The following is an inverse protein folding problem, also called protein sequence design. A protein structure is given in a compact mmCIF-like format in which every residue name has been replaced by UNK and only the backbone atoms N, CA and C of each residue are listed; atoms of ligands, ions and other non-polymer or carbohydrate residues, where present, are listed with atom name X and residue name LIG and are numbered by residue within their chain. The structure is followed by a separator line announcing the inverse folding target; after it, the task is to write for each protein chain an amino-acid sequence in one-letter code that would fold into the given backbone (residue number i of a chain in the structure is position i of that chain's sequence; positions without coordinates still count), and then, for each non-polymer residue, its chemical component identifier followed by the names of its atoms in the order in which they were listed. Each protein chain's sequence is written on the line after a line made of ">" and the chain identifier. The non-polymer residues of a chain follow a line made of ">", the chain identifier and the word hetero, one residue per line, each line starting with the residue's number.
data_IF_498955705829
#
_entry.id   IF_498955705829
#
_cell.length_a   1.000
_cell.length_b   1.000
_cell.length_c   1.000
_cell.angle_alpha   90.00
_cell.angle_beta   90.00
_cell.angle_gamma   90.00
#
_symmetry.space_group_name_H-M   'P 1'
#
loop_
_entity.id
_entity.type
_entity.pdbx_description
1 polymer ?
#
# COMPACT_ATOMS: atom_id res chain seq x y z
N UNK A 1 17.76 -1.99 -5.70
CA UNK A 1 19.13 -2.84 -5.78
C UNK A 1 18.54 -4.05 -6.36
N UNK A 2 19.51 -4.47 -7.24
CA UNK A 2 18.69 -6.11 -7.99
C UNK A 2 18.80 -7.20 -7.37
N UNK A 3 18.08 -7.85 -7.75
CA UNK A 3 17.62 -8.99 -6.72
C UNK A 3 19.17 -9.79 -6.69
N UNK A 4 19.05 -10.99 -6.33
CA UNK A 4 20.42 -11.55 -5.94
C UNK A 4 21.92 -11.04 -6.11
N UNK A 5 22.20 -9.80 -5.16
CA UNK A 5 23.51 -9.13 -5.23
C UNK A 5 23.84 -9.86 -3.70
N UNK A 6 25.20 -10.42 -3.99
CA UNK A 6 26.18 -10.99 -2.39
C UNK A 6 26.24 -9.96 -1.45
N UNK A 7 25.74 -9.56 -0.21
CA UNK A 7 26.10 -8.76 0.57
C UNK A 7 27.39 -8.54 0.78
N UNK A 8 28.17 -7.34 0.77
CA UNK A 8 29.21 -7.46 1.15
C UNK A 8 29.85 -6.01 1.92
N UNK A 9 30.62 -5.81 2.45
CA UNK A 9 30.84 -4.72 3.39
C UNK A 9 30.49 -3.72 3.31
N UNK A 10 31.54 -3.58 2.08
CA UNK A 10 31.13 -2.05 1.15
C UNK A 10 29.64 -1.41 1.22
N UNK A 11 29.08 -2.47 0.26
CA UNK A 11 27.74 -2.64 -0.09
C UNK A 11 26.86 -2.21 1.20
N UNK A 12 26.62 -2.74 2.48
CA UNK A 12 26.35 -2.83 3.81
C UNK A 12 26.66 -1.20 4.08
N UNK A 13 27.64 -0.65 4.36
CA UNK A 13 28.37 0.80 4.66
C UNK A 13 27.27 1.66 3.59
N UNK A 14 27.17 1.30 2.57
CA UNK A 14 26.70 2.69 1.53
C UNK A 14 25.21 1.93 1.79
N UNK A 15 24.42 1.21 2.14
CA UNK A 15 23.17 1.36 2.74
C UNK A 15 22.67 2.00 4.15
N UNK A 16 23.80 1.69 4.94
CA UNK A 16 23.61 2.49 6.02
C UNK A 16 23.56 4.11 5.80
N UNK A 17 24.53 4.50 5.01
CA UNK A 17 24.94 5.55 4.54
C UNK A 17 23.32 6.13 4.09
N UNK A 18 22.17 5.33 3.08
CA UNK A 18 21.43 5.71 2.62
C UNK A 18 20.02 5.71 3.79
N UNK A 19 20.61 5.33 5.00
CA UNK A 19 19.62 5.17 6.02
C UNK A 19 18.35 4.00 5.78
N UNK A 20 18.63 2.92 5.39
CA UNK A 20 17.65 1.90 4.66
C UNK A 20 17.35 1.24 6.11
N UNK A 21 16.38 0.89 6.61
CA UNK A 21 15.62 0.55 7.54
C UNK A 21 16.16 -1.24 8.04
N UNK A 22 15.71 -1.85 6.55
CA UNK A 22 15.94 -3.04 6.80
C UNK A 22 16.20 -3.53 5.17
N UNK A 23 16.38 -4.70 5.09
CA UNK A 23 16.79 -5.36 3.65
C UNK A 23 16.35 -6.83 3.91
N UNK A 24 16.07 -7.42 2.99
CA UNK A 24 15.38 -9.13 2.68
C UNK A 24 17.01 -9.49 2.32
N UNK A 25 17.35 -10.51 2.93
CA UNK A 25 18.29 -11.47 2.40
C UNK A 25 17.75 -12.69 2.32
N UNK A 26 18.60 -13.43 1.44
CA UNK A 26 18.32 -15.24 1.13
C UNK A 26 19.60 -15.68 1.50
N UNK A 27 19.40 -16.21 2.88
CA UNK A 27 20.59 -17.46 2.95
C UNK A 27 19.90 -19.02 3.19
N UNK A 28 20.69 -19.38 3.60
CA UNK A 28 20.86 -20.83 4.02
C UNK A 28 19.79 -21.76 4.93
N UNK A 29 19.65 -20.50 5.82
CA UNK A 29 18.37 -20.71 7.15
C UNK A 29 17.12 -20.25 5.92
N UNK A 30 17.30 -19.42 5.07
CA UNK A 30 15.86 -18.88 4.45
C UNK A 30 15.62 -19.69 3.42
N UNK A 31 16.14 -20.63 2.28
CA UNK A 31 15.88 -21.53 1.53
C UNK A 31 14.66 -21.81 1.60
N UNK A 32 13.98 -22.19 2.24
CA UNK A 32 12.74 -22.92 2.26
C UNK A 32 11.49 -21.96 2.86
N UNK A 33 12.14 -20.57 3.07
CA UNK A 33 10.86 -19.29 3.35
C UNK A 33 10.35 -18.67 2.06
N UNK A 34 9.45 -19.57 1.81
CA UNK A 34 8.67 -18.37 0.48
C UNK A 34 7.57 -17.46 1.18
N UNK A 35 8.32 -16.25 1.17
CA UNK A 35 6.96 -15.07 1.45
C UNK A 35 6.02 -14.61 -0.05
N UNK A 36 4.81 -15.68 0.63
CA UNK A 36 3.76 -15.43 -0.52
C UNK A 36 3.14 -14.44 -0.72
N UNK A 37 3.60 -13.06 -1.61
CA UNK A 37 3.04 -12.56 -1.58
C UNK A 37 1.34 -12.10 -1.79
N UNK A 38 0.47 -11.52 -1.17
CA UNK A 38 -0.91 -11.69 -1.13
C UNK A 38 -1.41 -11.18 -2.35
N UNK A 39 -0.28 -9.96 -3.28
CA UNK A 39 -1.16 -9.81 -4.35
C UNK A 39 0.16 -9.51 -5.24
N UNK A 40 -0.01 -10.08 -6.82
CA UNK A 40 1.07 -10.32 -7.35
C UNK A 40 1.81 -8.44 -7.82
N UNK A 41 3.19 -8.74 -8.00
CA UNK A 41 4.03 -7.57 -8.92
C UNK A 41 3.40 -6.35 -9.52
N UNK A 42 2.55 -7.21 -10.51
CA UNK A 42 2.25 -6.50 -11.44
C UNK A 42 0.48 -5.87 -10.95
N UNK A 43 -0.30 -6.50 -9.89
CA UNK A 43 -1.37 -5.71 -9.35
C UNK A 43 -0.66 -4.51 -8.46
N UNK A 44 0.22 -4.81 -7.62
CA UNK A 44 0.80 -3.55 -6.79
C UNK A 44 1.58 -2.93 -7.98
N UNK A 45 1.96 -2.84 -9.03
CA UNK A 45 2.39 -1.81 -10.31
C UNK A 45 1.19 -0.99 -10.56
N UNK A 46 -0.08 -1.44 -10.99
CA UNK A 46 -1.04 -0.93 -11.48
C UNK A 46 -1.80 -0.34 -10.46
N UNK A 47 -1.95 -0.31 -9.41
CA UNK A 47 -2.51 0.14 -8.33
C UNK A 47 -1.67 1.63 -8.02
N UNK A 48 -0.24 1.46 -8.04
CA UNK A 48 0.37 2.65 -8.05
C UNK A 48 0.23 3.71 -9.05
N UNK A 49 0.21 2.86 -10.48
CA UNK A 49 -0.09 3.91 -11.41
C UNK A 49 -1.28 4.34 -11.35
N UNK A 50 -2.54 3.82 -11.34
CA UNK A 50 -3.57 4.42 -11.45
C UNK A 50 -3.95 5.27 -10.40
N UNK A 51 -3.53 5.48 -8.94
CA UNK A 51 -3.24 6.55 -7.96
C UNK A 51 -2.67 7.73 -8.57
N UNK A 52 -1.41 7.21 -8.56
CA UNK A 52 -0.66 8.53 -8.97
C UNK A 52 -1.17 9.39 -10.76
N UNK A 53 -2.20 8.88 -11.33
CA UNK A 53 -2.96 9.27 -12.43
C UNK A 53 -3.95 9.98 -11.71
N UNK A 54 -4.37 9.66 -10.75
CA UNK A 54 -5.67 9.82 -10.71
C UNK A 54 -7.30 9.40 -11.15
N UNK A 55 -6.40 7.83 -11.89
CA UNK A 55 -7.80 7.22 -12.91
C UNK A 55 -8.33 6.05 -11.69
N UNK A 56 -9.53 6.59 -11.90
CA UNK A 56 -10.78 6.12 -10.94
C UNK A 56 -10.57 4.41 -11.72
N UNK A 57 -11.14 4.76 -12.68
CA UNK A 57 -11.28 3.60 -13.62
C UNK A 57 -9.82 2.46 -13.22
N UNK A 58 -8.91 2.50 -13.56
CA UNK A 58 -8.51 1.70 -13.44
C UNK A 58 -8.07 1.11 -11.71
N UNK A 59 -8.48 2.15 -10.97
CA UNK A 59 -8.30 2.33 -9.22
C UNK A 59 -9.37 0.93 -9.16
N UNK A 60 -10.58 1.55 -9.79
CA UNK A 60 -11.62 0.08 -9.82
C UNK A 60 -11.67 -1.11 -10.07
N UNK A 61 -10.68 -1.09 -11.19
CA UNK A 61 -9.93 -2.58 -11.67
C UNK A 61 -9.23 -3.26 -10.68
N UNK A 62 -8.11 -2.49 -10.39
CA UNK A 62 -7.51 -3.44 -9.47
C UNK A 62 -8.07 -3.62 -8.12
N UNK A 63 -8.76 -3.09 -7.76
CA UNK A 63 -9.35 -3.26 -6.14
C UNK A 63 -9.95 -4.45 -6.81
N UNK A 64 -10.91 -4.81 -8.16
CA UNK A 64 -11.35 -6.18 -7.92
C UNK A 64 -10.23 -7.38 -8.30
N UNK A 65 -9.04 -6.73 -8.85
CA UNK A 65 -8.02 -7.65 -9.05
C UNK A 65 -7.69 -8.13 -7.67
N UNK A 66 -6.89 -6.99 -6.56
CA UNK A 66 -6.73 -7.49 -5.37
C UNK A 66 -8.22 -8.34 -4.76
N UNK A 67 -9.24 -8.21 -4.75
CA UNK A 67 -9.86 -9.07 -4.01
C UNK A 67 -10.51 -10.80 -4.69
N UNK A 68 -10.21 -10.87 -6.41
CA UNK A 68 -9.72 -12.30 -6.64
C UNK A 68 -8.35 -12.59 -6.01
N UNK A 69 -6.98 -11.85 -6.52
CA UNK A 69 -6.36 -12.49 -5.74
C UNK A 69 -5.93 -12.99 -4.37
N UNK A 70 -6.44 -12.36 -3.16
CA UNK A 70 -6.56 -12.77 -1.88
C UNK A 70 -7.89 -13.61 -1.69
N UNK A 71 -8.64 -13.71 -2.50
CA UNK A 71 -10.03 -14.85 -2.10
C UNK A 71 -9.61 -16.02 -2.71
N UNK A 72 -8.71 -16.23 -3.96
CA UNK A 72 -8.19 -17.38 -4.65
C UNK A 72 -6.89 -18.24 -4.21
N UNK A 73 -6.70 -17.48 -3.06
CA UNK A 73 -5.54 -18.17 -1.71
C UNK A 73 -6.41 -19.55 -1.38
N UNK A 74 -5.57 -20.27 -1.27
CA UNK A 74 -6.15 -21.78 -0.91
C UNK A 74 -5.67 -21.17 0.97
N UNK A 75 -4.97 -20.96 1.89
CA UNK A 75 -5.05 -20.60 3.18
C UNK A 75 -4.49 -18.65 3.11
N UNK A 76 -5.14 -18.00 3.72
CA UNK A 76 -4.99 -16.71 4.17
C UNK A 76 -4.76 -16.50 5.74
N UNK A 77 -3.18 -16.98 5.37
CA UNK A 77 -1.93 -16.60 6.54
C UNK A 77 -1.89 -15.05 6.59
N UNK A 78 -2.19 -14.66 8.20
CA UNK A 78 -2.31 -13.65 7.93
C UNK A 78 -0.87 -13.23 9.03
N UNK A 79 -0.18 -13.13 8.01
CA UNK A 79 1.46 -12.80 8.33
C UNK A 79 1.57 -11.94 8.11
N UNK A 80 1.44 -10.55 9.11
CA UNK A 80 0.67 -9.25 9.03
C UNK A 80 2.58 -8.86 8.94
N UNK A 81 3.92 -9.50 9.09
CA UNK A 81 5.05 -8.92 8.97
C UNK A 81 5.77 -8.33 7.91
N UNK A 82 4.91 -8.93 6.61
CA UNK A 82 5.45 -8.96 5.39
C UNK A 82 5.41 -7.76 4.84
N UNK A 83 3.78 -7.24 5.27
CA UNK A 83 3.14 -5.84 5.00
C UNK A 83 3.74 -4.37 5.97
N UNK A 84 4.51 -4.62 6.68
CA UNK A 84 5.18 -3.85 7.44
C UNK A 84 5.98 -3.02 6.81
N UNK A 85 7.17 -3.73 6.03
CA UNK A 85 8.64 -3.40 5.99
C UNK A 85 8.63 -2.05 4.40
N UNK A 86 7.54 -2.04 3.81
CA UNK A 86 7.86 -1.36 2.06
C UNK A 86 7.03 0.14 2.28
N UNK A 87 6.52 0.24 3.33
CA UNK A 87 5.50 1.73 3.06
C UNK A 87 5.70 2.97 3.19
N UNK A 88 6.99 3.59 2.45
CA UNK A 88 7.49 4.83 2.50
C UNK A 88 6.61 5.97 1.89
N UNK A 89 5.70 5.52 0.91
CA UNK A 89 4.84 5.91 0.20
C UNK A 89 3.55 6.03 0.35
N UNK A 90 2.84 7.28 0.30
CA UNK A 90 0.99 7.04 0.13
C UNK A 90 0.26 5.98 -0.40
N UNK A 91 1.06 5.93 -1.76
CA UNK A 91 0.47 5.11 -2.39
C UNK A 91 0.32 3.60 -2.10
N UNK A 92 2.02 3.03 -1.81
CA UNK A 92 2.31 1.86 -0.99
C UNK A 92 0.90 2.04 0.27
N UNK A 93 0.84 2.55 1.14
CA UNK A 93 0.10 2.37 2.14
C UNK A 93 -1.53 2.63 1.96
N UNK A 94 -1.97 2.85 0.98
CA UNK A 94 -3.64 2.98 0.48
C UNK A 94 -3.80 1.50 -0.14
N UNK A 95 -2.41 0.75 -0.47
CA UNK A 95 -2.54 -0.38 -1.41
C UNK A 95 -2.53 -1.45 -0.06
N UNK A 96 -1.61 -1.32 0.80
CA UNK A 96 -1.79 -2.09 2.31
C UNK A 96 -3.02 -1.98 2.92
N UNK A 97 -3.86 -0.56 2.95
CA UNK A 97 -4.54 -0.81 3.87
C UNK A 97 -5.73 -1.37 2.99
N UNK A 98 -6.09 -0.92 1.64
CA UNK A 98 -6.91 -2.50 0.46
C UNK A 98 -6.83 -3.55 1.33
N UNK A 99 -5.62 -3.92 0.87
CA UNK A 99 -5.78 -5.44 1.16
C UNK A 99 -5.62 -5.93 2.29
N UNK A 100 -5.53 -5.12 3.81
CA UNK A 100 -5.57 -5.37 5.17
C UNK A 100 -7.49 -5.19 4.99
N UNK A 101 -7.91 -4.29 4.81
CA UNK A 101 -9.57 -4.61 4.37
C UNK A 101 -10.10 -5.68 3.92
N UNK A 102 -9.78 -5.80 2.64
CA UNK A 102 -10.22 -7.36 1.87
C UNK A 102 -9.65 -8.38 3.16
N UNK A 103 -9.00 -8.39 3.47
CA UNK A 103 -8.67 -9.77 4.60
C UNK A 103 -9.71 -9.99 5.67
N UNK A 104 -9.76 -8.60 6.14
CA UNK A 104 -10.55 -8.53 7.57
C UNK A 104 -11.93 -8.64 6.50
N UNK A 105 -12.70 -8.20 5.78
CA UNK A 105 -14.25 -8.90 5.35
C UNK A 105 -14.30 -9.87 4.87
N UNK A 106 -13.11 -10.57 3.90
CA UNK A 106 -13.40 -11.94 4.49
C UNK A 106 -13.72 -12.98 5.62
N UNK A 107 -12.77 -12.18 6.67
CA UNK A 107 -12.79 -12.64 8.00
C UNK A 107 -14.22 -12.57 8.80
N UNK A 108 -14.54 -11.44 8.53
CA UNK A 108 -16.56 -11.15 8.67
C UNK A 108 -17.23 -11.80 7.78
N UNK A 109 -16.59 -13.02 6.62
CA UNK A 109 -17.60 -13.38 5.84
C UNK A 109 -18.62 -12.67 5.10
N UNK A 110 -18.01 -11.33 4.53
CA UNK A 110 -18.76 -10.62 3.75
C UNK A 110 -18.68 -10.96 2.08
N UNK A 111 -19.73 -10.87 1.31
CA UNK A 111 -19.87 -11.67 0.04
C UNK A 111 -18.64 -10.85 -0.81
N UNK A 112 -18.34 -10.91 -1.91
CA UNK A 112 -17.91 -10.47 -3.27
C UNK A 112 -17.76 -9.03 -3.09
N UNK A 113 -19.51 -9.17 -3.70
CA UNK A 113 -19.59 -7.39 -4.03
C UNK A 113 -19.04 -6.47 -3.34
N UNK A 114 -19.64 -6.71 -1.92
CA UNK A 114 -18.71 -5.82 -0.64
C UNK A 114 -17.57 -5.88 -0.34
N UNK A 115 -16.72 -7.08 -0.39
CA UNK A 115 -15.48 -6.85 -1.06
C UNK A 115 -15.03 -5.98 -1.90
N UNK A 116 -15.28 -5.75 -3.12
CA UNK A 116 -14.79 -5.01 -3.96
C UNK A 116 -15.32 -3.14 -3.38
N UNK A 117 -16.25 -3.18 -3.24
CA UNK A 117 -16.53 -2.03 -2.32
C UNK A 117 -15.86 -1.11 -1.54
N UNK A 118 -15.58 -2.48 -1.04
CA UNK A 118 -14.43 -2.44 0.70
C UNK A 118 -13.34 -2.40 0.09
N UNK A 119 -12.38 -2.89 -1.15
CA UNK A 119 -11.60 -2.44 -1.25
C UNK A 119 -10.78 -1.37 -2.16
N UNK A 120 -11.99 -0.86 -2.93
CA UNK A 120 -11.72 0.56 -3.74
C UNK A 120 -12.23 1.79 -2.58
N UNK A 121 -12.62 1.70 -1.67
CA UNK A 121 -12.87 3.09 -0.57
C UNK A 121 -11.81 2.41 0.26
N UNK A 122 -10.97 1.30 0.57
CA UNK A 122 -10.00 1.74 0.86
C UNK A 122 -8.80 2.26 0.35
N UNK A 123 -8.78 1.79 -0.78
CA UNK A 123 -7.38 2.02 -1.96
C UNK A 123 -7.57 3.46 -2.22
N UNK A 124 -8.77 4.22 -1.67
CA UNK A 124 -8.89 5.79 -2.34
C UNK A 124 -9.44 6.95 -1.24
N UNK A 125 -9.17 5.95 0.10
CA UNK A 125 -9.81 6.69 1.74
C UNK A 125 -8.81 7.72 1.28
N UNK A 126 -7.14 7.96 0.95
CA UNK A 126 -6.52 9.01 1.12
C UNK A 126 -6.02 9.82 -0.31
N UNK A 127 -7.11 9.56 -0.76
CA UNK A 127 -6.72 10.10 -2.25
C UNK A 127 -6.24 11.95 -1.99
N UNK A 128 -7.25 12.39 -2.01
CA UNK A 128 -7.50 14.24 -1.45
C UNK A 128 -5.96 14.25 -0.66
N UNK A 129 -5.04 13.56 -0.31
CA UNK A 129 -3.78 14.06 0.19
C UNK A 129 -2.74 14.46 -0.85
N UNK A 130 -3.37 14.01 -2.41
CA UNK A 130 -2.87 14.87 -2.90
C UNK A 130 -2.72 16.56 -3.36
N UNK A 131 -3.73 16.63 -3.10
CA UNK A 131 -4.21 18.49 -2.67
C UNK A 131 -3.54 19.08 -1.72
N UNK A 132 -2.91 17.76 -0.38
CA UNK A 132 -1.97 18.90 0.67
C UNK A 132 -1.15 19.25 0.15
N UNK A 133 -0.17 20.34 0.57
CA UNK A 133 1.02 21.08 -0.06
C UNK A 133 2.11 20.15 0.82
N UNK A 134 2.40 19.53 -0.46
CA UNK A 134 3.77 18.44 0.06
C UNK A 134 5.13 19.07 1.32
N UNK A 135 5.02 20.20 1.80
CA UNK A 135 5.67 20.52 2.76
C UNK A 135 5.03 20.56 4.34
N UNK A 136 4.01 20.35 4.37
CA UNK A 136 2.89 19.91 5.31
C UNK A 136 2.80 18.50 5.20
N UNK A 137 2.66 17.45 4.07
CA UNK A 137 2.58 15.90 4.11
C UNK A 137 4.21 15.38 4.50
N UNK A 138 4.85 15.92 4.16
CA UNK A 138 6.52 15.09 4.75
C UNK A 138 7.03 16.32 5.86
N UNK A 139 6.32 17.13 6.63
CA UNK A 139 6.79 17.33 7.72
C UNK A 139 7.26 16.33 9.18
N UNK A 140 8.69 16.94 9.33
CA UNK A 140 9.31 15.85 9.84
C UNK A 140 8.73 16.59 11.90
N UNK A 141 8.50 15.48 12.59
CA UNK A 141 7.38 15.89 13.56
C UNK A 141 6.30 16.09 13.96
N UNK A 142 5.61 16.88 14.94
CA UNK A 142 4.31 17.38 14.85
C UNK A 142 3.54 18.37 14.29
N UNK A 143 2.40 18.25 13.36
CA UNK A 143 1.76 19.14 13.21
C UNK A 143 1.18 20.07 14.34
N UNK A 144 1.65 21.42 14.05
CA UNK A 144 0.22 22.80 14.89
C UNK A 144 -0.85 22.16 14.53
N UNK A 145 -1.77 22.71 15.57
CA UNK A 145 -3.16 22.54 15.07
C UNK A 145 -3.64 23.61 14.39
N UNK A 146 -2.96 24.20 13.53
CA UNK A 146 -3.68 24.61 12.39
C UNK A 146 -2.96 24.04 11.14
N UNK A 147 -1.99 23.34 11.48
CA UNK A 147 -1.49 22.43 9.99
C UNK A 147 -1.92 21.43 10.25
N UNK A 148 -2.67 20.98 11.38
CA UNK A 148 -3.60 19.77 11.50
C UNK A 148 -4.76 19.64 10.88
N UNK A 149 -5.41 20.65 11.46
CA UNK A 149 -6.38 21.45 10.44
C UNK A 149 -6.39 21.59 9.53
N UNK A 150 -5.93 21.93 8.11
CA UNK A 150 -5.11 21.55 6.67
C UNK A 150 -5.08 20.12 6.19
N UNK A 151 -4.34 19.19 7.50
CA UNK A 151 -4.40 17.97 6.79
C UNK A 151 -5.95 17.92 6.76
N UNK A 152 -6.50 17.86 7.74
CA UNK A 152 -8.02 17.07 7.75
C UNK A 152 -8.66 17.53 6.37
N UNK A 153 -8.51 18.24 5.74
CA UNK A 153 -9.19 18.74 4.39
C UNK A 153 -9.06 17.83 3.34
N UNK A 154 -7.93 16.82 3.50
CA UNK A 154 -8.15 15.53 2.77
C UNK A 154 -9.21 14.69 2.44
N UNK A 155 -10.09 14.83 3.55
CA UNK A 155 -11.37 14.17 3.24
C UNK A 155 -12.21 14.98 2.28
N UNK A 156 -12.38 15.98 2.08
CA UNK A 156 -13.19 16.79 1.73
C UNK A 156 -12.22 16.92 0.53
N UNK A 157 -11.31 16.88 0.14
CA UNK A 157 -10.40 16.81 -0.81
C UNK A 157 -10.91 15.75 -2.22
N UNK A 158 -10.39 14.50 -1.29
CA UNK A 158 -11.05 13.15 -1.89
C UNK A 158 -12.06 13.14 -1.81
N UNK A 159 -13.10 13.46 -1.43
CA UNK A 159 -14.62 13.71 -2.01
C UNK A 159 -15.02 14.97 -3.23
N UNK A 160 -13.78 15.93 -3.53
CA UNK A 160 -14.25 16.44 -4.59
C UNK A 160 -13.38 16.11 -5.62
N UNK A 161 -12.42 15.29 -5.48
CA UNK A 161 -12.10 14.46 -6.70
C UNK A 161 -12.59 13.19 -6.78
N UNK A 162 -13.49 12.91 -6.18
CA UNK A 162 -14.48 11.28 -6.53
C UNK A 162 -15.94 11.26 -7.15
N UNK A 163 -16.44 12.38 -6.33
CA UNK A 163 -17.92 12.90 -6.72
C UNK A 163 -18.37 12.63 -7.89
N UNK A 164 -17.59 12.97 -8.84
CA UNK A 164 -17.87 12.81 -10.33
C UNK A 164 -17.84 11.56 -11.17
N UNK A 165 -16.98 10.68 -10.11
CA UNK A 165 -17.01 9.16 -11.04
C UNK A 165 -17.28 8.14 -10.01
N UNK A 166 -17.87 8.68 -8.91
CA UNK A 166 -18.43 7.19 -7.93
C UNK A 166 -20.15 7.32 -8.36
#
# INVERSE_FOLDING_TARGET
>A
VHAYVMLTEPLIQQMRKRKLTGIYIEDALSEDIFLEELISEDTERKAVKALQNLDIDAAMDVAELIVDEITDMSEISLDMSSLRSKSNSTYEHSIDVSIYAVMIGIGMGMRKGLLKELAVSALLHDIGKLQIPTKLLHKPGKLTPEEYEEMKKHSEYGYELLKDNV
#
